data_IF_666756189890
#
_entry.id   IF_666756189890
#
_cell.length_a   1.000
_cell.length_b   1.000
_cell.length_c   1.000
_cell.angle_alpha   90.00
_cell.angle_beta   90.00
_cell.angle_gamma   90.00
#
_symmetry.space_group_name_H-M   'P 1'
#
loop_
_entity.id
_entity.type
_entity.pdbx_description
1 polymer ?
#
# COMPACT_ATOMS: atom_id res chain seq x y z
N UNK A 1 13.32 6.04 -0.60
CA UNK A 1 11.94 5.61 -0.10
C UNK A 1 11.61 6.77 1.23
N UNK A 2 10.91 7.44 1.25
CA UNK A 2 10.65 7.76 3.11
C UNK A 2 9.76 7.21 3.75
N UNK A 3 8.46 6.97 3.10
CA UNK A 3 7.69 5.90 3.95
C UNK A 3 7.52 4.28 3.68
N UNK A 4 7.25 3.55 5.05
CA UNK A 4 7.08 2.31 4.48
C UNK A 4 6.35 1.98 4.11
N UNK A 5 6.48 1.02 3.37
CA UNK A 5 5.33 -0.08 2.92
C UNK A 5 4.81 -0.70 3.70
N UNK A 6 3.06 -0.57 3.41
CA UNK A 6 2.13 -1.31 4.44
C UNK A 6 1.32 -2.93 2.96
N UNK A 7 0.99 -3.13 3.93
CA UNK A 7 0.57 -4.28 3.21
C UNK A 7 -1.18 -3.97 2.28
N UNK A 8 -1.47 -2.72 2.44
CA UNK A 8 -2.72 -1.86 2.05
C UNK A 8 -2.37 -0.80 0.76
N UNK A 9 -2.99 -0.57 0.40
CA UNK A 9 -2.53 0.70 -0.59
C UNK A 9 -2.54 1.81 0.27
N UNK A 10 -1.27 2.70 0.23
CA UNK A 10 -1.47 3.93 0.71
C UNK A 10 -1.27 5.03 0.01
N UNK A 11 -2.76 5.48 -0.26
CA UNK A 11 -2.35 6.67 -0.88
C UNK A 11 -2.40 8.77 -0.46
N UNK A 12 -1.36 9.15 -0.92
CA UNK A 12 -0.53 10.28 -0.54
C UNK A 12 -1.53 11.52 -1.14
N UNK A 13 -1.96 12.21 -0.94
CA UNK A 13 -2.42 13.62 -1.37
C UNK A 13 -2.38 14.75 -1.04
N UNK A 14 -1.72 15.74 -1.85
CA UNK A 14 -1.67 17.61 -1.50
C UNK A 14 -2.89 18.17 -1.85
N UNK A 15 -3.49 18.50 -0.72
CA UNK A 15 -4.68 19.24 -1.18
C UNK A 15 -4.34 20.67 -1.01
N UNK A 16 -5.21 21.81 -1.56
CA UNK A 16 -5.13 22.85 -1.56
C UNK A 16 -6.25 23.82 -2.11
N UNK A 17 -6.92 24.60 -1.04
CA UNK A 17 -8.15 25.19 -1.56
C UNK A 17 -9.18 24.41 -2.09
N UNK A 18 -9.64 23.18 -1.37
CA UNK A 18 -10.41 21.84 -1.33
C UNK A 18 -10.31 21.44 -3.05
N UNK A 19 -9.24 21.72 -3.70
CA UNK A 19 -8.72 20.76 -4.67
C UNK A 19 -7.37 19.44 -4.44
N UNK A 20 -7.56 18.78 -5.04
CA UNK A 20 -6.26 17.70 -4.82
C UNK A 20 -5.06 18.21 -6.68
N UNK A 21 -4.08 18.87 -5.78
CA UNK A 21 -3.33 18.77 -6.60
C UNK A 21 -1.99 18.08 -6.89
N UNK A 22 -1.79 17.59 -6.40
CA UNK A 22 -0.84 16.09 -6.70
C UNK A 22 -1.27 15.08 -5.53
N UNK A 23 -0.57 13.53 -6.01
CA UNK A 23 -1.82 12.47 -5.73
C UNK A 23 -0.39 11.17 -6.11
N UNK A 24 -0.32 10.44 -5.10
CA UNK A 24 0.75 9.40 -5.23
C UNK A 24 0.19 8.35 -4.46
N UNK A 25 0.79 6.68 -5.30
CA UNK A 25 0.41 6.37 -4.37
C UNK A 25 1.31 5.29 -4.29
N UNK A 26 1.55 4.53 -3.01
CA UNK A 26 2.71 3.55 -2.57
C UNK A 26 1.56 2.44 -3.18
N UNK A 27 2.77 1.43 -3.85
CA UNK A 27 1.83 0.04 -3.79
C UNK A 27 2.05 -0.51 -3.07
N UNK A 28 1.47 -1.50 -2.24
CA UNK A 28 1.14 -2.25 -1.54
C UNK A 28 2.08 -3.65 -1.24
N UNK A 29 2.66 -4.03 -0.37
CA UNK A 29 3.48 -5.78 -0.32
C UNK A 29 2.06 -6.46 -0.43
N UNK A 30 2.82 -7.27 -1.60
CA UNK A 30 1.85 -8.56 -1.57
C UNK A 30 3.12 -10.07 -1.66
N UNK A 31 2.27 -11.15 -0.69
CA UNK A 31 2.72 -12.39 -0.99
C UNK A 31 2.32 -13.63 -2.40
N UNK A 32 3.32 -13.29 -2.76
CA UNK A 32 2.53 -15.05 -3.49
C UNK A 32 1.95 -16.20 -3.13
N UNK A 33 0.10 -15.97 -3.11
CA UNK A 33 0.09 -17.00 -2.77
C UNK A 33 -0.66 -18.14 -3.60
N UNK A 34 -0.24 -18.08 -4.74
CA UNK A 34 0.24 -19.01 -5.75
C UNK A 34 1.26 -19.84 -5.80
N UNK A 35 2.24 -19.48 -5.60
CA UNK A 35 3.56 -20.24 -5.37
C UNK A 35 3.77 -21.45 -5.37
N UNK A 36 3.09 -22.01 -4.45
CA UNK A 36 2.71 -23.45 -4.15
C UNK A 36 2.34 -24.43 -4.69
N UNK A 37 0.95 -23.67 -5.40
CA UNK A 37 0.24 -24.56 -6.44
C UNK A 37 0.78 -24.78 -7.72
N UNK A 38 0.94 -26.39 -7.72
CA UNK A 38 1.67 -27.61 -8.48
C UNK A 38 0.31 -27.63 -9.79
N UNK A 39 -0.16 -27.06 -10.96
CA UNK A 39 -1.14 -27.23 -11.96
C UNK A 39 -1.91 -25.67 -12.18
N UNK A 40 -2.79 -26.23 -13.02
CA UNK A 40 -3.85 -25.03 -13.75
C UNK A 40 -5.16 -24.81 -13.38
N UNK A 41 -5.34 -25.16 -12.55
CA UNK A 41 -6.81 -24.96 -11.73
C UNK A 41 -7.17 -23.43 -11.68
N UNK A 42 -7.86 -22.43 -12.27
CA UNK A 42 -7.65 -21.02 -11.92
C UNK A 42 -8.75 -20.77 -11.20
N UNK A 43 -9.38 -21.79 -10.93
CA UNK A 43 -10.47 -21.33 -10.27
C UNK A 43 -10.00 -21.21 -8.66
N UNK A 44 -9.19 -22.25 -8.03
CA UNK A 44 -8.26 -21.95 -6.86
C UNK A 44 -7.75 -21.37 -7.06
N UNK A 45 -7.01 -20.44 -8.14
CA UNK A 45 -6.01 -19.46 -7.85
C UNK A 45 -6.46 -18.00 -7.73
N UNK A 46 -7.80 -18.12 -8.66
CA UNK A 46 -8.84 -17.12 -8.10
C UNK A 46 -9.31 -16.90 -6.95
N UNK A 47 -10.04 -17.86 -6.49
CA UNK A 47 -9.74 -17.76 -4.96
C UNK A 47 -9.21 -17.46 -3.64
N UNK A 48 -7.66 -17.51 -3.86
CA UNK A 48 -6.91 -17.22 -3.35
C UNK A 48 -6.76 -15.48 -3.71
N UNK A 49 -6.76 -14.97 -4.70
CA UNK A 49 -6.68 -14.16 -5.01
C UNK A 49 -7.38 -13.22 -4.68
N UNK A 50 -8.84 -13.16 -4.63
CA UNK A 50 -10.29 -13.01 -3.71
C UNK A 50 -10.03 -13.09 -2.84
N UNK A 51 -9.30 -13.51 -2.06
CA UNK A 51 -9.66 -13.72 -0.38
C UNK A 51 -8.86 -12.89 0.07
N UNK A 52 -7.55 -12.94 -1.04
CA UNK A 52 -5.98 -11.09 -0.62
C UNK A 52 -6.84 -10.47 -0.79
N UNK A 53 -7.64 -10.21 -1.84
CA UNK A 53 -8.37 -8.65 -1.76
C UNK A 53 -9.24 -8.39 -1.03
N UNK A 54 -9.56 -9.12 -0.63
CA UNK A 54 -10.57 -8.94 0.37
C UNK A 54 -10.48 -8.16 1.83
N UNK A 55 -8.97 -8.84 2.35
CA UNK A 55 -8.46 -9.28 3.65
C UNK A 55 -7.89 -7.34 3.35
N UNK A 56 -6.87 -7.19 2.06
CA UNK A 56 -6.11 -5.76 1.41
C UNK A 56 -7.31 -4.69 1.86
N UNK A 57 -8.73 -4.84 1.50
CA UNK A 57 -9.60 -3.84 1.43
C UNK A 57 -9.95 -3.88 2.77
N UNK A 58 -10.37 -4.82 3.30
CA UNK A 58 -10.46 -4.52 4.89
C UNK A 58 -9.34 -3.53 5.88
N UNK A 59 -8.06 -4.16 5.37
CA UNK A 59 -7.26 -3.49 5.77
C UNK A 59 -6.85 -2.41 5.24
N UNK A 60 -7.03 -1.77 4.47
CA UNK A 60 -7.32 -0.15 4.06
C UNK A 60 -8.22 0.47 4.25
N UNK A 61 -9.43 0.11 4.74
CA UNK A 61 -10.41 0.58 5.84
C UNK A 61 -10.11 0.98 7.14
N UNK A 62 -9.72 -0.17 7.79
CA UNK A 62 -9.92 -0.06 9.34
C UNK A 62 -8.00 0.54 9.11
N UNK A 63 -7.04 0.72 8.30
CA UNK A 63 -5.39 0.66 7.94
C UNK A 63 -5.10 2.26 9.11
N UNK A 64 -4.62 2.22 9.69
CA UNK A 64 -3.59 3.54 10.49
C UNK A 64 -2.29 3.14 10.01
N UNK A 65 -1.85 4.52 9.54
CA UNK A 65 0.07 4.36 8.85
C UNK A 65 0.48 5.22 10.25
N UNK A 66 1.39 3.99 10.55
CA UNK A 66 2.33 4.96 11.79
C UNK A 66 3.46 5.80 11.11
N UNK A 67 3.36 6.96 11.42
CA UNK A 67 4.68 7.62 10.91
C UNK A 67 5.73 7.66 11.55
N UNK A 68 6.61 7.46 11.35
CA UNK A 68 7.74 7.25 12.46
C UNK A 68 8.62 8.75 12.80
N UNK A 69 9.39 9.12 13.70
CA UNK A 69 9.89 10.66 13.58
C UNK A 69 11.07 10.92 12.75
N UNK A 70 11.92 9.95 12.37
CA UNK A 70 13.04 9.55 11.47
C UNK A 70 12.49 10.28 9.88
N UNK A 71 11.30 9.45 9.83
CA UNK A 71 10.64 9.38 8.47
C UNK A 71 10.00 10.99 8.25
N UNK A 72 9.89 11.92 9.45
CA UNK A 72 9.31 12.85 9.22
C UNK A 72 10.02 13.97 9.48
N UNK A 73 11.73 13.71 9.70
CA UNK A 73 13.18 14.58 9.64
C UNK A 73 13.21 14.98 8.49
N UNK A 74 13.36 13.26 7.65
CA UNK A 74 14.00 13.11 6.44
C UNK A 74 12.76 13.56 5.51
N UNK A 75 11.81 14.17 6.08
CA UNK A 75 10.64 14.72 4.70
C UNK A 75 11.02 16.24 5.02
N UNK A 76 11.51 16.40 6.02
CA UNK A 76 11.28 18.17 6.55
C UNK A 76 12.87 19.06 6.43
N UNK A 77 14.16 17.64 6.03
CA UNK A 77 15.24 18.32 5.90
C UNK A 77 15.27 18.76 4.44
N UNK A 78 15.25 20.66 4.04
CA UNK A 78 15.22 20.59 2.84
C UNK A 78 16.64 20.38 2.44
N UNK A 79 16.69 19.93 1.28
CA UNK A 79 18.26 19.90 0.14
C UNK A 79 19.51 19.05 0.62
N UNK A 80 18.90 17.45 0.76
CA UNK A 80 19.91 16.37 0.60
C UNK A 80 19.37 15.56 -0.21
N UNK A 81 19.96 15.51 -1.48
CA UNK A 81 19.70 14.78 -2.79
C UNK A 81 20.55 13.39 -2.36
#
# INVERSE_FOLDING_TARGET
>A
KILPTEMFRVKIQAYVRGRIIASRSIAPMKKDVTGYMYGGDNTRKMKLREKQKRGKDRMEREGKVHISHDTFLKMMKPGEK
#
